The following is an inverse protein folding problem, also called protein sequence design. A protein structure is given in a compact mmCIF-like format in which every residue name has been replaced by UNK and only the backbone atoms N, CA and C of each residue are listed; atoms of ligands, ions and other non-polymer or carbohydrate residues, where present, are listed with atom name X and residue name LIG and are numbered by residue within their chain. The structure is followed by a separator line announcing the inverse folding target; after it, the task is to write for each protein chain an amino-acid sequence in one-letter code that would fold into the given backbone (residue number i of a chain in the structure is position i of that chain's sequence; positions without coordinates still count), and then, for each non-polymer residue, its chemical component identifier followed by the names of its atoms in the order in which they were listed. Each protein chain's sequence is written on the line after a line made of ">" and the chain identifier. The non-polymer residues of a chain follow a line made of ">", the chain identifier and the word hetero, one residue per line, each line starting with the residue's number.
data_IF_835569957988
#
_entry.id   IF_835569957988
#
_cell.length_a   1.000
_cell.length_b   1.000
_cell.length_c   1.000
_cell.angle_alpha   90.00
_cell.angle_beta   90.00
_cell.angle_gamma   90.00
#
_symmetry.space_group_name_H-M   'P 1'
#
loop_
_entity.id
_entity.type
_entity.pdbx_description
1 polymer ?
#
# COMPACT_ATOMS: atom_id res chain seq x y z
N UNK A 1 -16.41 9.22 24.77
CA UNK A 1 -16.12 9.81 23.12
C UNK A 1 -15.38 9.46 22.39
N UNK A 2 -13.76 9.18 21.95
CA UNK A 2 -12.90 9.00 21.11
C UNK A 2 -13.38 9.83 19.67
N UNK A 3 -13.11 11.51 19.36
CA UNK A 3 -13.11 11.55 18.24
C UNK A 3 -12.41 10.77 17.06
N UNK A 4 -13.06 10.34 16.24
CA UNK A 4 -11.87 10.14 14.99
C UNK A 4 -12.31 10.34 13.49
N UNK A 5 -11.00 10.70 12.83
CA UNK A 5 -10.97 11.52 11.99
C UNK A 5 -11.58 10.58 10.75
N UNK A 6 -12.89 10.47 10.03
CA UNK A 6 -13.32 9.31 9.09
C UNK A 6 -13.58 10.16 7.81
N UNK A 7 -13.88 11.49 8.00
CA UNK A 7 -13.68 12.35 6.39
C UNK A 7 -13.58 13.69 6.50
N UNK A 8 -12.52 14.45 5.52
CA UNK A 8 -12.17 16.10 5.88
C UNK A 8 -13.27 16.46 4.59
N UNK A 9 -13.08 17.54 4.36
CA UNK A 9 -14.50 18.31 3.63
C UNK A 9 -13.63 19.57 3.32
N UNK A 10 -12.28 19.65 3.34
CA UNK A 10 -11.68 21.06 2.92
C UNK A 10 -11.62 21.91 1.10
N UNK A 11 -11.75 22.70 1.57
CA UNK A 11 -11.44 23.57 -0.22
C UNK A 11 -10.46 24.69 -0.35
N UNK A 12 -9.40 24.08 -0.19
CA UNK A 12 -7.90 24.91 -0.64
C UNK A 12 -7.82 25.74 -1.95
N UNK A 13 -7.33 27.27 -1.90
CA UNK A 13 -6.77 27.62 -3.16
C UNK A 13 -5.85 26.93 -3.86
N UNK A 14 -6.38 26.82 -5.30
CA UNK A 14 -5.62 26.26 -6.30
C UNK A 14 -6.10 24.36 -6.01
N UNK A 15 -6.98 24.05 -5.66
CA UNK A 15 -7.04 22.64 -5.80
C UNK A 15 -7.69 22.16 -7.15
N UNK A 16 -7.52 21.33 -7.49
CA UNK A 16 -8.03 20.79 -9.02
C UNK A 16 -8.98 20.12 -8.86
N UNK A 17 -8.57 19.00 -7.46
CA UNK A 17 -9.55 17.69 -7.41
C UNK A 17 -9.51 17.62 -5.69
N UNK A 18 -10.36 16.39 -5.30
CA UNK A 18 -10.23 16.15 -4.42
C UNK A 18 -10.91 14.15 -4.58
N UNK A 19 -10.03 13.22 -3.97
CA UNK A 19 -10.58 11.51 -4.16
C UNK A 19 -10.60 11.62 -2.66
N UNK A 20 -11.84 10.39 -2.76
CA UNK A 20 -11.83 9.84 -1.44
C UNK A 20 -11.98 8.35 -1.48
N UNK A 21 -10.75 7.97 -1.28
CA UNK A 21 -10.01 6.53 -0.92
C UNK A 21 -10.97 6.06 0.38
N UNK A 22 -10.53 4.72 0.43
CA UNK A 22 -11.04 3.77 1.56
C UNK A 22 -10.93 3.97 2.55
N UNK A 23 -9.54 4.64 2.82
CA UNK A 23 -8.83 4.85 4.10
C UNK A 23 -8.22 6.24 4.09
N UNK A 24 -8.17 6.98 2.82
CA UNK A 24 -7.41 8.47 2.89
C UNK A 24 -8.45 8.93 2.22
N UNK A 25 -8.28 10.88 2.30
CA UNK A 25 -8.65 11.55 2.05
C UNK A 25 -7.20 12.25 0.45
N UNK A 26 -7.56 12.44 -0.66
CA UNK A 26 -6.32 12.84 -1.47
C UNK A 26 -7.10 14.63 -1.96
N UNK A 27 -5.91 15.34 -1.70
CA UNK A 27 -6.26 16.45 -2.08
C UNK A 27 -5.44 16.75 -3.70
N UNK A 28 -5.58 16.93 -4.70
CA UNK A 28 -4.55 17.11 -6.09
C UNK A 28 -4.51 18.73 -6.32
N UNK A 29 -3.73 19.27 -6.46
CA UNK A 29 -3.20 20.86 -6.87
C UNK A 29 -2.51 20.66 -8.45
N UNK A 30 -2.73 22.15 -8.60
CA UNK A 30 -1.15 22.71 -9.67
C UNK A 30 -0.20 22.38 -9.35
N UNK A 31 0.60 21.99 -10.27
CA UNK A 31 2.04 21.90 -10.30
C UNK A 31 2.28 20.59 -9.73
N UNK A 32 1.59 19.74 -10.12
CA UNK A 32 1.35 17.83 -9.44
C UNK A 32 1.41 17.91 -7.71
N UNK A 33 1.86 18.55 -7.06
CA UNK A 33 1.41 18.74 -5.48
C UNK A 33 0.02 17.58 -5.22
N UNK A 34 0.21 16.46 -4.73
CA UNK A 34 -0.61 16.02 -3.56
C UNK A 34 -0.73 16.23 -2.37
N UNK A 35 -2.10 16.70 -1.93
CA UNK A 35 -1.88 16.52 -0.22
C UNK A 35 -2.77 15.32 0.12
N UNK A 36 -2.31 14.21 0.82
CA UNK A 36 -2.87 13.02 1.59
C UNK A 36 -2.87 12.99 2.96
N UNK A 37 -4.70 12.85 3.60
CA UNK A 37 -4.82 13.26 4.51
C UNK A 37 -5.23 11.40 5.18
N UNK A 38 -4.86 10.77 6.03
CA UNK A 38 -4.69 9.29 6.48
C UNK A 38 -6.16 10.17 7.54
N UNK A 39 -7.00 9.04 7.23
CA UNK A 39 -7.84 9.17 8.02
C UNK A 39 -7.87 7.58 9.14
N UNK A 40 -9.22 7.77 10.29
CA UNK A 40 -9.46 6.60 10.77
C UNK A 40 -10.09 5.46 10.27
N UNK A 41 -10.31 5.53 9.22
CA UNK A 41 -11.53 4.68 8.66
C UNK A 41 -10.65 3.64 8.22
N UNK A 42 -11.15 2.24 8.69
CA UNK A 42 -10.75 0.98 8.60
C UNK A 42 -11.25 0.07 7.16
N UNK A 43 -10.81 -0.53 6.04
CA UNK A 43 -11.30 -1.37 5.32
C UNK A 43 -10.80 -2.99 5.56
N UNK A 44 -11.98 -3.77 5.88
CA UNK A 44 -11.61 -5.30 5.91
C UNK A 44 -12.66 -6.01 4.64
N UNK A 45 -11.99 -6.46 3.75
CA UNK A 45 -12.34 -7.48 2.74
C UNK A 45 -13.02 -6.55 1.66
N UNK A 46 -12.33 -5.76 1.30
CA UNK A 46 -13.51 -4.44 0.62
C UNK A 46 -14.16 -3.48 1.20
N UNK A 47 -14.93 -3.72 2.20
CA UNK A 47 -15.78 -3.22 3.04
C UNK A 47 -15.09 -2.26 4.36
N UNK A 48 -15.46 -0.50 4.09
CA UNK A 48 -15.30 0.02 4.93
C UNK A 48 -16.04 0.10 6.06
N UNK A 49 -15.39 0.09 7.21
CA UNK A 49 -16.16 -0.57 8.57
C UNK A 49 -17.23 0.69 8.91
N UNK A 50 -17.92 0.68 9.46
CA UNK A 50 -18.55 2.07 9.51
C UNK A 50 -18.46 3.07 11.26
N UNK A 51 -16.80 2.22 11.48
CA UNK A 51 -16.42 3.05 12.85
C UNK A 51 -14.88 3.17 12.14
N UNK A 52 -14.38 4.78 12.57
CA UNK A 52 -13.05 4.58 12.84
C UNK A 52 -12.44 4.45 14.28
N UNK A 53 -11.13 3.71 13.48
CA UNK A 53 -9.92 2.99 14.75
C UNK A 53 -9.61 4.51 15.28
N UNK A 54 -10.31 5.19 16.24
CA UNK A 54 -9.04 6.36 17.14
C UNK A 54 -7.42 6.18 16.92
N UNK A 55 -7.09 7.44 16.24
CA UNK A 55 -5.56 7.20 16.10
C UNK A 55 -4.90 6.58 14.69
N UNK A 56 -5.48 5.54 14.25
CA UNK A 56 -5.24 4.93 13.43
C UNK A 56 -4.66 5.38 12.42
N UNK A 57 -5.34 6.65 11.48
CA UNK A 57 -4.43 7.47 10.63
C UNK A 57 -3.08 8.40 10.70
N UNK A 58 -3.03 8.82 11.94
CA UNK A 58 -1.88 9.14 12.63
C UNK A 58 -0.99 8.05 12.65
N UNK A 59 -1.16 7.17 13.06
CA UNK A 59 0.31 6.36 13.62
C UNK A 59 0.17 6.03 12.12
N UNK A 60 -0.48 5.08 11.28
CA UNK A 60 0.31 5.01 10.04
C UNK A 60 0.46 5.87 9.19
N UNK A 61 0.68 7.16 9.09
CA UNK A 61 0.79 7.76 8.88
C UNK A 61 2.43 8.32 8.94
N UNK A 62 2.85 8.37 10.20
CA UNK A 62 4.08 8.73 10.80
C UNK A 62 4.72 7.78 10.84
N UNK A 63 4.27 6.44 10.79
CA UNK A 63 5.07 4.83 10.36
C UNK A 63 5.56 5.37 9.13
N UNK A 64 5.08 5.52 8.00
CA UNK A 64 4.58 5.80 6.51
C UNK A 64 5.83 6.71 6.23
N UNK A 65 5.61 8.27 6.82
CA UNK A 65 6.72 9.11 6.51
C UNK A 65 8.28 8.84 7.12
N UNK A 66 8.42 8.12 8.85
CA UNK A 66 9.39 7.70 9.06
C UNK A 66 10.15 6.48 7.72
N UNK A 67 9.75 5.67 7.38
CA UNK A 67 10.08 4.46 6.62
C UNK A 67 10.49 4.99 5.27
N UNK A 68 9.69 6.32 4.80
CA UNK A 68 9.87 7.36 3.27
C UNK A 68 11.62 7.69 4.00
N UNK A 69 11.57 8.93 4.85
CA UNK A 69 12.75 9.31 4.83
C UNK A 69 13.85 8.31 5.47
N UNK A 70 13.79 6.90 6.00
CA UNK A 70 14.98 6.35 6.20
C UNK A 70 15.53 5.52 5.03
N UNK A 71 14.55 5.37 3.90
CA UNK A 71 14.99 4.77 2.73
C UNK A 71 15.08 6.00 1.52
N UNK A 72 15.13 7.27 1.84
CA UNK A 72 15.53 8.16 0.66
C UNK A 72 16.66 8.04 0.05
N UNK A 73 18.16 7.68 1.25
CA UNK A 73 19.03 7.27 0.41
C UNK A 73 19.31 5.91 -0.50
N UNK A 74 17.97 5.41 -0.60
CA UNK A 74 17.97 4.25 -1.61
C UNK A 74 17.61 4.26 -2.50
N UNK A 75 16.08 5.23 -2.97
CA UNK A 75 15.22 5.43 -3.76
C UNK A 75 14.55 6.80 -3.55
N UNK A 76 14.57 7.65 -4.59
CA UNK A 76 13.57 8.58 -4.20
C UNK A 76 11.95 8.33 -4.02
N UNK A 77 11.88 9.04 -2.92
CA UNK A 77 10.17 8.73 -3.07
C UNK A 77 9.30 10.42 -3.15
N UNK A 78 7.95 10.18 -2.84
CA UNK A 78 6.78 11.10 -3.06
C UNK A 78 6.94 12.35 -2.16
N UNK A 79 7.13 12.07 -0.89
CA UNK A 79 6.77 12.76 0.46
C UNK A 79 7.88 13.83 0.05
N UNK A 80 7.17 15.14 0.36
CA UNK A 80 7.88 16.40 0.64
C UNK A 80 7.99 16.47 1.96
N UNK A 81 7.24 16.43 3.05
CA UNK A 81 7.01 17.29 4.11
C UNK A 81 5.48 16.47 4.43
N UNK A 82 5.62 16.45 6.19
CA UNK A 82 4.14 16.10 6.81
C UNK A 82 4.33 17.07 8.24
N UNK A 83 3.25 17.97 7.52
CA UNK A 83 3.12 19.22 8.93
C UNK A 83 1.95 18.91 9.49
N UNK A 84 1.48 17.73 9.93
CA UNK A 84 0.34 17.24 10.88
C UNK A 84 0.89 16.21 10.78
N UNK A 85 0.76 15.30 11.95
CA UNK A 85 0.49 13.48 12.06
C UNK A 85 -0.48 12.82 11.53
N UNK A 86 -1.44 13.36 10.69
CA UNK A 86 -2.05 13.01 9.73
C UNK A 86 -1.90 12.99 8.45
N UNK A 87 -1.12 14.18 7.84
CA UNK A 87 -1.07 14.62 6.43
C UNK A 87 0.20 14.38 6.36
N UNK A 88 0.48 14.21 4.79
CA UNK A 88 1.03 14.20 3.98
C UNK A 88 1.49 14.87 2.45
N UNK A 89 2.09 16.01 2.59
CA UNK A 89 2.31 16.53 1.04
C UNK A 89 3.43 16.32 0.68
N UNK A 90 3.27 15.34 -0.89
CA UNK A 90 4.44 15.26 -1.86
C UNK A 90 4.11 14.97 -3.39
N UNK A 91 4.78 14.68 -3.89
CA UNK A 91 4.88 15.16 -5.61
C UNK A 91 4.12 13.67 -5.84
N UNK A 92 2.91 14.31 -7.05
CA UNK A 92 1.85 13.21 -7.76
C UNK A 92 2.67 12.57 -8.25
N UNK A 93 2.83 11.17 -8.08
CA UNK A 93 3.68 10.49 -9.12
C UNK A 93 2.68 9.59 -9.65
N UNK A 94 2.93 8.49 -11.11
CA UNK A 94 2.03 8.25 -11.74
C UNK A 94 2.11 6.49 -11.27
N UNK A 95 1.32 5.87 -10.44
CA UNK A 95 1.78 4.57 -9.96
C UNK A 95 1.47 3.38 -10.95
N UNK A 96 2.28 2.36 -10.89
CA UNK A 96 2.61 1.28 -11.60
C UNK A 96 1.24 0.18 -11.16
N UNK A 97 1.07 -0.01 -12.56
CA UNK A 97 -0.09 -1.06 -12.09
C UNK A 97 -0.19 -2.52 -11.28
N UNK A 98 1.21 -2.46 -10.69
CA UNK A 98 1.63 -3.48 -9.82
C UNK A 98 2.00 -3.31 -8.30
N UNK A 99 1.45 -4.57 -7.04
CA UNK A 99 1.77 -3.77 -6.23
C UNK A 99 3.03 -4.60 -5.74
N UNK A 100 4.18 -4.37 -5.02
CA UNK A 100 5.29 -5.61 -4.63
C UNK A 100 5.26 -5.90 -2.99
N UNK A 101 5.09 -6.84 -2.92
CA UNK A 101 4.95 -7.61 -1.42
C UNK A 101 6.17 -8.64 -1.09
N UNK A 102 6.94 -7.84 -0.39
CA UNK A 102 8.41 -8.93 0.16
C UNK A 102 7.99 -9.40 1.54
N UNK A 103 7.83 -10.79 1.61
CA UNK A 103 7.27 -11.75 2.47
C UNK A 103 8.62 -12.41 3.60
N UNK A 104 9.26 -11.84 4.56
CA UNK A 104 10.09 -12.66 5.37
C UNK A 104 9.32 -13.92 6.07
N UNK A 105 8.24 -14.49 6.27
CA UNK A 105 7.85 -15.44 6.93
C UNK A 105 6.49 -15.85 6.27
N UNK A 106 6.54 -17.39 6.30
CA UNK A 106 5.44 -17.81 5.74
C UNK A 106 4.10 -17.84 6.68
N UNK A 107 3.26 -16.33 6.51
CA UNK A 107 1.84 -15.73 6.71
C UNK A 107 0.93 -15.47 5.90
N UNK A 108 -0.18 -15.15 6.37
CA UNK A 108 -1.50 -14.69 5.56
C UNK A 108 -1.38 -15.69 3.93
N UNK A 109 -1.61 -14.90 2.72
CA UNK A 109 -1.73 -15.15 2.01
C UNK A 109 -1.16 -16.45 1.40
N UNK A 110 0.83 -16.41 1.62
CA UNK A 110 1.65 -17.82 1.45
C UNK A 110 1.22 -18.60 2.01
N UNK A 111 0.90 -18.29 3.43
CA UNK A 111 0.31 -19.77 4.69
C UNK A 111 -0.55 -20.21 3.95
N UNK A 112 -1.74 -19.87 3.67
CA UNK A 112 -2.84 -20.26 3.09
C UNK A 112 -2.93 -20.94 1.81
N UNK A 113 -2.44 -20.13 0.62
CA UNK A 113 -1.51 -21.43 -0.13
C UNK A 113 -0.78 -22.40 -0.04
N UNK A 114 0.21 -22.33 0.86
CA UNK A 114 0.97 -23.68 1.43
C UNK A 114 0.12 -24.43 1.97
N UNK A 115 -0.98 -23.98 2.96
CA UNK A 115 -1.50 -25.15 3.46
C UNK A 115 -2.41 -25.76 2.84
N UNK A 116 -3.33 -25.23 1.55
CA UNK A 116 -4.05 -25.84 0.59
C UNK A 116 -2.95 -27.16 -0.57
N UNK A 117 -1.87 -26.66 -0.21
CA UNK A 117 -0.67 -27.53 -1.18
C UNK A 117 -0.20 -26.85 -1.99
N UNK A 118 -0.41 -25.74 -1.90
CA UNK A 118 0.38 -25.01 -3.28
C UNK A 118 2.28 -24.81 -2.54
N UNK A 119 3.14 -24.93 -3.73
CA UNK A 119 4.70 -24.79 -3.02
C UNK A 119 4.95 -23.91 -4.20
N UNK A 120 4.42 -23.33 -5.18
CA UNK A 120 4.76 -21.81 -5.78
C UNK A 120 3.85 -20.80 -5.73
N UNK A 121 4.22 -19.54 -5.54
CA UNK A 121 3.65 -18.39 -5.57
C UNK A 121 4.29 -17.05 -6.41
N UNK A 122 3.92 -16.63 -7.19
CA UNK A 122 4.23 -15.55 -7.46
C UNK A 122 5.64 -16.00 -8.52
N UNK A 123 5.77 -17.26 -9.06
CA UNK A 123 6.89 -17.77 -9.94
C UNK A 123 7.82 -18.53 -8.63
N UNK A 124 8.01 -17.89 -7.59
CA UNK A 124 9.01 -18.13 -6.45
C UNK A 124 8.49 -19.35 -5.61
N UNK A 125 9.12 -20.74 -5.81
CA UNK A 125 9.13 -22.03 -5.16
C UNK A 125 9.84 -21.53 -3.34
N UNK A 126 8.01 -22.08 -2.80
CA UNK A 126 8.60 -22.43 -1.65
C UNK A 126 9.19 -24.03 -0.97
N UNK A 127 9.76 -23.91 0.31
CA UNK A 127 10.24 -25.11 0.57
C UNK A 127 9.81 -25.53 0.70
N UNK A 128 9.83 -26.93 1.25
CA UNK A 128 8.78 -28.11 2.23
C UNK A 128 8.85 -28.46 3.25
N UNK A 129 7.90 -28.49 3.74
CA UNK A 129 8.18 -28.74 5.24
C UNK A 129 8.06 -27.81 6.24
N UNK A 130 7.57 -26.77 5.53
CA UNK A 130 7.67 -25.37 6.51
C UNK A 130 5.82 -25.23 7.20
N UNK A 131 5.91 -24.70 8.42
CA UNK A 131 4.70 -24.58 8.85
C UNK A 131 4.71 -22.97 9.09
N UNK A 132 3.19 -22.34 9.02
CA UNK A 132 3.09 -21.07 9.39
C UNK A 132 3.60 -20.39 10.04
N UNK A 133 3.74 -19.18 9.84
CA UNK A 133 5.18 -18.04 10.32
C UNK A 133 6.32 -18.88 10.53
N UNK A 134 6.81 -19.70 9.50
CA UNK A 134 8.06 -20.12 9.23
C UNK A 134 8.82 -18.62 8.96
N UNK A 135 10.16 -18.72 9.43
CA UNK A 135 10.86 -17.66 8.60
C UNK A 135 11.72 -18.65 7.38
N UNK A 136 11.24 -17.41 5.81
CA UNK A 136 12.19 -18.16 4.70
C UNK A 136 13.73 -17.42 5.11
N UNK A 137 14.38 -18.46 4.32
CA UNK A 137 16.19 -18.40 4.62
C UNK A 137 16.43 -16.71 3.62
N UNK A 138 15.58 -16.51 2.50
CA UNK A 138 15.55 -15.27 2.09
C UNK A 138 14.37 -14.98 1.54
N UNK A 139 14.24 -13.54 1.96
CA UNK A 139 12.92 -13.04 2.16
C UNK A 139 12.25 -13.21 0.26
N UNK A 140 11.06 -13.93 0.22
CA UNK A 140 10.16 -13.88 -1.42
C UNK A 140 9.51 -12.83 -1.45
N UNK A 141 9.87 -12.44 -2.89
CA UNK A 141 8.88 -11.36 -3.73
C UNK A 141 7.38 -12.18 -3.94
N UNK A 142 6.31 -10.95 -3.50
CA UNK A 142 4.81 -11.67 -4.15
C UNK A 142 4.23 -10.74 -4.75
N UNK A 143 4.52 -10.54 -5.64
CA UNK A 143 3.63 -9.17 -6.12
C UNK A 143 1.98 -9.63 -6.97
N UNK A 144 1.34 -8.64 -6.62
CA UNK A 144 -0.09 -8.52 -7.24
C UNK A 144 -0.16 -7.32 -8.04
N UNK A 145 -1.41 -7.66 -8.94
CA UNK A 145 -1.97 -6.65 -10.01
C UNK A 145 -2.57 -5.61 -9.41
N UNK A 146 -2.68 -4.31 -9.62
CA UNK A 146 -3.07 -3.22 -9.19
C UNK A 146 -4.31 -3.13 -10.35
N UNK A 147 -5.35 -4.26 -9.31
CA UNK A 147 -6.80 -4.11 -10.17
C UNK A 147 -7.28 -2.95 -10.34
N UNK A 148 -8.27 -2.81 -11.28
CA UNK A 148 -9.31 -0.91 -11.74
C UNK A 148 -10.20 -1.60 -10.66
N UNK A 149 -11.16 -0.53 -9.93
CA UNK A 149 -12.28 -0.57 -9.53
C UNK A 149 -13.44 -1.58 -9.72
N UNK A 150 -13.86 -2.75 -8.49
CA UNK A 150 -14.63 -3.59 -8.93
C UNK A 150 -13.76 -5.02 -9.16
N UNK A 151 -12.80 -4.99 -9.75
CA UNK A 151 -12.00 -6.13 -9.70
C UNK A 151 -10.72 -6.68 -8.48
N UNK A 152 -10.23 -7.70 -8.33
CA UNK A 152 -10.06 -8.39 -6.84
C UNK A 152 -8.51 -8.26 -7.81
N UNK A 153 -7.20 -7.60 -6.86
CA UNK A 153 -5.82 -8.16 -7.11
C UNK A 153 -5.38 -9.73 -7.42
N UNK A 154 -4.79 -9.80 -8.19
CA UNK A 154 -4.49 -11.58 -8.46
C UNK A 154 -3.16 -11.58 -8.05
N UNK A 155 -2.24 -12.42 -8.24
CA UNK A 155 -1.14 -12.48 -8.01
C UNK A 155 -0.12 -12.84 -8.99
N UNK A 156 0.79 -12.36 -9.74
CA UNK A 156 1.63 -11.82 -10.69
C UNK A 156 3.19 -12.46 -10.68
N UNK A 157 3.76 -13.18 -11.21
CA UNK A 157 5.36 -13.48 -11.18
C UNK A 157 5.67 -12.16 -11.52
N UNK A 158 7.25 -12.17 -11.29
CA UNK A 158 8.17 -11.27 -11.80
C UNK A 158 8.20 -10.84 -13.72
N UNK A 159 8.57 -12.80 -14.12
CA UNK A 159 8.45 -12.88 -15.52
C UNK A 159 7.17 -12.12 -16.13
N UNK A 160 6.21 -12.31 -15.47
CA UNK A 160 4.78 -12.03 -15.89
C UNK A 160 4.59 -10.60 -15.80
N UNK A 161 5.37 -9.83 -15.08
CA UNK A 161 5.33 -8.27 -14.54
C UNK A 161 6.15 -7.85 -15.82
N UNK A 162 7.02 -8.16 -16.60
CA UNK A 162 8.15 -8.04 -17.36
C UNK A 162 7.60 -8.25 -19.30
N UNK A 163 6.93 -9.26 -19.24
CA UNK A 163 6.53 -9.83 -20.47
C UNK A 163 4.99 -9.21 -20.63
N UNK A 164 4.25 -8.13 -19.55
CA UNK A 164 3.11 -7.33 -19.56
C UNK A 164 3.51 -5.66 -19.70
N UNK A 165 4.98 -5.52 -19.86
CA UNK A 165 5.49 -4.34 -19.78
C UNK A 165 4.58 -3.42 -18.65
N UNK A 166 4.78 -4.08 -17.73
CA UNK A 166 3.91 -3.28 -16.38
C UNK A 166 5.06 -2.03 -15.97
N UNK A 167 6.47 -2.74 -15.71
CA UNK A 167 7.65 -2.33 -15.60
C UNK A 167 8.57 -2.63 -16.66
N UNK A 168 9.70 -1.86 -16.75
CA UNK A 168 10.85 -2.10 -17.43
C UNK A 168 12.23 -3.04 -16.52
N UNK A 169 12.92 -3.41 -17.48
CA UNK A 169 14.03 -4.38 -16.45
C UNK A 169 14.91 -3.18 -15.82
N UNK A 170 15.06 -2.22 -16.18
CA UNK A 170 16.03 -0.84 -15.23
C UNK A 170 15.31 -0.63 -13.84
#
# INVERSE_FOLDING_TARGET
>A
NMNTLTKTNFNFPNQLSKYSGKVREVYKFKNDVLVMISTDRLSAFDVVLPKGIPYKGQILNQIACKMLDATSHIVPNWLISSPDPNVSIGQACEPFKVEMVVRGYLSGHAARLYKSGERKICGVVMPDGMIENDKFVNPILTPTTKADNGFHDEDISREEILLNNIVNEE
#
